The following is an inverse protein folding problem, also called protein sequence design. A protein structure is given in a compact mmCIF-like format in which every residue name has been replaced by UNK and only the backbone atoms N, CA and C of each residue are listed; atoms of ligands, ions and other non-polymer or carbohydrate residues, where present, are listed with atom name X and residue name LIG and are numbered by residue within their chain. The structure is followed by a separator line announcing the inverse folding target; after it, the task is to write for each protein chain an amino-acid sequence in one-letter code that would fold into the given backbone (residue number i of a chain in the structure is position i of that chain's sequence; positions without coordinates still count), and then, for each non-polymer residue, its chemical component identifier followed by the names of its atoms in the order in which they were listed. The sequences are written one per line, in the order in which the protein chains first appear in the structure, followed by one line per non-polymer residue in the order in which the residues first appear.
data_IF_773542434645
#
_entry.id   IF_773542434645
#
_cell.length_a   1.000
_cell.length_b   1.000
_cell.length_c   1.000
_cell.angle_alpha   90.00
_cell.angle_beta   90.00
_cell.angle_gamma   90.00
#
_symmetry.space_group_name_H-M   'P 1'
#
loop_
_entity.id
_entity.type
_entity.pdbx_description
1 polymer ?
#
# COMPACT_ATOMS: atom_id res chain seq x y z
N UNK A 1 -5.04 8.88 -17.25
CA UNK A 1 -4.12 8.99 -15.82
C UNK A 1 -3.47 7.75 -15.66
N UNK A 2 -2.74 6.87 -15.64
CA UNK A 2 -1.83 5.93 -14.86
C UNK A 2 -2.04 5.51 -13.62
N UNK A 3 -2.52 4.58 -13.32
CA UNK A 3 -2.31 4.20 -11.72
C UNK A 3 -1.53 2.90 -11.87
N UNK A 4 -0.57 2.68 -10.57
CA UNK A 4 -0.31 1.52 -10.44
C UNK A 4 -0.57 0.65 -9.34
N UNK A 5 -0.92 -0.81 -9.88
CA UNK A 5 -1.23 -1.60 -8.74
C UNK A 5 -0.52 -3.02 -8.37
N UNK A 6 0.42 -3.10 -7.80
CA UNK A 6 1.16 -3.56 -6.93
C UNK A 6 1.06 -4.70 -6.04
N UNK A 7 1.02 -6.03 -6.24
CA UNK A 7 0.91 -6.81 -5.25
C UNK A 7 2.33 -7.22 -4.36
N UNK A 8 2.27 -7.89 -2.91
CA UNK A 8 3.56 -7.63 -2.12
C UNK A 8 3.39 -9.06 -1.84
N UNK A 9 3.41 -10.18 -2.81
CA UNK A 9 3.43 -11.23 -2.61
C UNK A 9 4.82 -12.08 -2.30
N UNK A 10 5.71 -10.84 -3.18
CA UNK A 10 7.24 -11.56 -2.96
C UNK A 10 7.86 -10.25 -2.35
N UNK A 11 7.58 -9.08 -1.67
CA UNK A 11 8.04 -8.45 -1.01
C UNK A 11 8.53 -6.98 -1.41
N UNK A 12 7.96 -6.58 -3.31
CA UNK A 12 8.69 -5.90 -3.90
C UNK A 12 7.64 -4.68 -4.10
N UNK A 13 6.36 -4.76 -3.62
CA UNK A 13 5.19 -4.10 -3.85
C UNK A 13 5.83 -2.18 -3.77
N UNK A 14 6.50 -1.85 -2.71
CA UNK A 14 7.35 -1.01 -2.64
C UNK A 14 8.56 -0.33 -3.61
N UNK A 15 9.21 -1.12 -3.63
CA UNK A 15 10.19 -0.84 -4.66
C UNK A 15 9.88 -0.80 -6.06
N UNK A 16 8.61 -1.07 -6.58
CA UNK A 16 8.20 -0.80 -7.39
C UNK A 16 7.35 0.32 -7.46
N UNK A 17 7.08 0.97 -6.81
CA UNK A 17 6.50 2.03 -6.62
C UNK A 17 7.46 3.11 -6.64
N UNK A 18 8.43 2.57 -5.56
CA UNK A 18 9.85 3.87 -5.93
C UNK A 18 10.12 3.96 -7.09
N UNK A 19 10.28 2.83 -7.91
CA UNK A 19 11.13 3.02 -9.45
C UNK A 19 9.60 3.84 -10.05
N UNK A 20 8.59 3.44 -9.84
CA UNK A 20 7.22 3.97 -10.76
C UNK A 20 7.40 5.58 -10.24
N UNK A 21 7.70 6.07 -9.38
CA UNK A 21 8.02 7.56 -9.31
C UNK A 21 9.08 8.16 -10.18
N UNK A 22 9.89 7.57 -10.43
CA UNK A 22 11.08 8.18 -11.21
C UNK A 22 10.48 8.14 -12.34
N UNK A 23 9.46 7.18 -13.17
CA UNK A 23 8.50 6.99 -14.30
C UNK A 23 7.77 7.77 -14.20
N UNK A 24 8.07 9.41 -13.10
CA UNK A 24 6.65 9.79 -13.30
C UNK A 24 5.26 9.41 -12.77
N UNK A 25 4.88 7.77 -12.65
CA UNK A 25 3.44 7.91 -12.03
C UNK A 25 3.49 8.31 -10.27
N UNK A 26 2.01 8.86 -10.27
CA UNK A 26 1.43 9.24 -9.33
C UNK A 26 0.06 9.11 -8.49
N UNK A 27 -0.17 7.72 -9.07
CA UNK A 27 -1.57 7.18 -8.46
C UNK A 27 -1.02 5.88 -8.33
N UNK A 28 -1.59 5.22 -7.00
CA UNK A 28 -1.15 3.66 -6.41
C UNK A 28 -2.07 3.23 -6.23
N UNK A 29 -2.55 1.82 -6.21
CA UNK A 29 -3.71 1.28 -5.62
C UNK A 29 -3.19 0.63 -4.36
N UNK A 30 -4.08 0.35 -3.07
CA UNK A 30 -2.87 -0.52 -2.30
C UNK A 30 -4.52 -1.08 -1.48
N UNK A 31 -4.26 -1.43 -0.40
CA UNK A 31 -5.44 -2.02 0.67
C UNK A 31 -5.21 -1.92 2.13
N UNK A 32 -5.83 -1.22 2.72
CA UNK A 32 -5.81 -1.11 4.33
C UNK A 32 -5.46 -2.61 4.94
N UNK A 33 -3.94 -2.46 5.53
CA UNK A 33 -3.65 -3.54 6.13
C UNK A 33 -3.39 -4.91 5.55
N UNK A 34 -3.26 -4.32 4.14
CA UNK A 34 -2.56 -5.49 3.40
C UNK A 34 -3.93 -6.52 2.74
N UNK A 35 -4.94 -6.19 3.31
CA UNK A 35 -5.93 -7.15 2.87
C UNK A 35 -6.36 -7.71 1.50
N UNK A 36 -6.92 -8.67 1.81
CA UNK A 36 -6.72 -9.62 0.21
C UNK A 36 -5.62 -10.24 -0.13
N UNK A 37 -6.04 -11.38 0.34
CA UNK A 37 -4.75 -12.48 0.08
C UNK A 37 -4.67 -12.95 -1.26
N UNK A 38 -3.58 -13.80 -1.57
CA UNK A 38 -4.01 -14.37 -3.36
C UNK A 38 -4.83 -15.84 -3.14
N UNK A 39 -5.28 -15.94 -4.36
CA UNK A 39 -6.16 -17.20 -4.12
C UNK A 39 -5.05 -18.17 -4.89
N UNK A 40 -4.14 -17.96 -5.00
CA UNK A 40 -3.17 -19.23 -6.06
C UNK A 40 -1.85 -19.20 -4.88
N UNK A 41 -1.69 -18.68 -4.00
CA UNK A 41 -0.70 -18.40 -2.87
C UNK A 41 -1.45 -18.81 -1.74
N UNK A 42 -1.22 -19.67 -1.12
CA UNK A 42 -1.99 -20.15 0.28
C UNK A 42 -0.90 -19.42 1.33
N UNK A 43 -2.06 -18.26 2.09
CA UNK A 43 -1.30 -16.95 3.18
C UNK A 43 -0.43 -16.17 2.60
N UNK A 44 0.51 -15.80 1.46
CA UNK A 44 1.11 -15.23 1.30
C UNK A 44 0.11 -13.33 0.94
N UNK A 45 1.03 -12.61 1.48
CA UNK A 45 0.55 -11.13 1.33
C UNK A 45 -0.32 -10.72 -0.32
N UNK A 46 -1.35 -10.24 -0.54
CA UNK A 46 -1.56 -9.98 -1.55
C UNK A 46 -1.43 -8.38 -1.66
N UNK A 47 -2.15 -7.64 -1.54
CA UNK A 47 -1.93 -6.51 -1.85
C UNK A 47 -0.70 -5.81 -1.19
N UNK A 48 -0.23 -4.26 -1.56
CA UNK A 48 0.32 -3.34 -0.28
C UNK A 48 -0.35 -3.18 0.41
N UNK A 49 -0.25 -3.05 1.36
CA UNK A 49 -0.76 -2.21 2.70
C UNK A 49 -0.70 -0.56 2.79
N UNK A 50 -1.89 -0.18 2.36
CA UNK A 50 -1.77 1.12 2.71
C UNK A 50 -0.77 2.41 3.54
N UNK A 51 -0.94 1.97 4.79
CA UNK A 51 -0.21 2.58 5.70
C UNK A 51 1.24 2.21 5.16
N UNK A 52 1.39 1.56 4.93
CA UNK A 52 3.45 1.16 4.63
C UNK A 52 3.45 1.88 3.05
N UNK A 53 2.43 2.35 2.13
CA UNK A 53 2.58 2.98 1.15
C UNK A 53 2.60 4.66 1.22
N UNK A 54 1.97 5.08 2.47
CA UNK A 54 1.72 6.69 2.79
C UNK A 54 2.60 6.74 3.45
N UNK A 55 3.47 6.00 4.77
CA UNK A 55 4.50 6.01 5.13
C UNK A 55 5.84 6.19 4.31
N UNK A 56 5.62 5.48 3.07
CA UNK A 56 6.94 5.75 2.16
C UNK A 56 7.29 6.88 1.21
N UNK A 57 5.80 7.43 0.72
CA UNK A 57 5.63 8.40 0.15
C UNK A 57 5.96 9.90 1.24
N UNK A 58 5.41 9.36 2.49
CA UNK A 58 5.53 10.46 3.69
C UNK A 58 7.49 10.77 4.07
N UNK A 59 7.81 9.52 3.89
CA UNK A 59 9.44 9.56 3.90
C UNK A 59 10.07 10.09 2.64
N UNK A 60 9.67 9.82 1.52
CA UNK A 60 10.13 10.46 0.32
C UNK A 60 10.13 12.31 0.17
N UNK A 61 9.15 12.48 0.80
CA UNK A 61 8.44 14.17 0.66
C UNK A 61 7.42 14.26 -0.16
N UNK A 62 6.75 13.16 -0.34
CA UNK A 62 5.56 13.79 -1.53
C UNK A 62 4.06 13.59 -0.44
N UNK A 63 3.62 14.58 -0.82
CA UNK A 63 2.16 15.16 0.09
C UNK A 63 1.20 13.67 -1.16
N UNK A 64 0.30 12.72 0.47
CA UNK A 64 -0.95 12.14 -0.22
C UNK A 64 -2.06 12.74 0.21
N UNK A 65 -1.86 13.69 0.65
CA UNK A 65 -3.07 13.87 1.49
C UNK A 65 -4.10 13.36 2.67
N UNK A 66 -3.37 12.38 3.15
CA UNK A 66 -4.63 11.38 4.01
C UNK A 66 -3.63 11.91 5.42
N UNK A 67 -4.66 11.62 5.96
CA UNK A 67 -4.39 11.96 7.52
C UNK A 67 -3.94 10.40 8.55
N UNK A 68 -2.45 10.51 8.83
CA UNK A 68 -1.93 9.34 9.43
C UNK A 68 -2.54 8.91 10.40
N UNK A 69 -3.26 10.01 11.64
CA UNK A 69 -4.50 9.33 12.20
C UNK A 69 -5.28 8.47 12.17
N UNK A 70 -6.32 8.75 11.15
CA UNK A 70 -7.61 8.48 10.72
C UNK A 70 -7.33 6.88 9.80
N UNK A 71 -6.12 7.18 9.80
CA UNK A 71 -5.33 5.99 8.65
C UNK A 71 -5.52 4.75 9.85
N UNK A 72 -4.85 5.13 11.14
CA UNK A 72 -4.50 4.68 12.14
C UNK A 72 -5.94 4.05 12.92
N UNK A 73 -6.70 4.50 12.87
CA UNK A 73 -7.70 4.09 13.37
C UNK A 73 -8.64 3.45 12.97
N UNK A 74 -8.64 3.40 11.31
CA UNK A 74 -8.90 2.78 10.29
C UNK A 74 -8.68 1.30 10.17
N UNK A 75 -7.41 1.39 10.56
CA UNK A 75 -6.54 0.06 10.33
C UNK A 75 -6.82 -0.64 11.83
N UNK A 76 -7.64 -0.13 12.99
CA UNK A 76 -7.77 -1.02 14.19
C UNK A 76 -8.56 -1.62 13.89
N UNK A 77 -9.63 -1.02 13.25
CA UNK A 77 -11.14 -1.84 12.83
C UNK A 77 -11.15 -2.87 12.58
N UNK A 78 -9.88 -2.62 11.42
CA UNK A 78 -10.23 -4.09 10.83
C UNK A 78 -9.45 -5.33 11.31
N UNK A 79 -8.23 -4.83 11.91
CA UNK A 79 -7.67 -6.05 12.95
C UNK A 79 -8.10 -6.53 14.28
N UNK A 80 -8.82 -5.54 14.73
CA UNK A 80 -9.57 -6.39 15.68
C UNK A 80 -11.09 -7.39 14.89
N UNK A 81 -10.96 -7.44 13.46
CA UNK A 81 -12.28 -8.45 12.63
C UNK A 81 -11.81 -9.41 12.27
N UNK A 82 -10.34 -9.89 12.28
CA UNK A 82 -10.01 -10.86 11.89
C UNK A 82 -8.99 -12.05 13.60
#
# INVERSE_FOLDING_TARGET
MIAMHFHDTNKRALDNIKLSLDAAIRSFDASLGGLGGCPYAGGATGNVATEQVVDLLHELGYDTGVDVAKLSIALSVIIDKE
#
